data_IF_836866703016
#
_entry.id   IF_836866703016
#
_cell.length_a   1.000
_cell.length_b   1.000
_cell.length_c   1.000
_cell.angle_alpha   90.00
_cell.angle_beta   90.00
_cell.angle_gamma   90.00
#
_symmetry.space_group_name_H-M   'P 1'
#
loop_
_entity.id
_entity.type
_entity.pdbx_description
1 polymer ?
#
# COMPACT_ATOMS: atom_id res chain seq x y z
N UNK A 1 -21.19 -4.93 28.52
CA UNK A 1 -21.46 -4.01 27.46
C UNK A 1 -20.06 -3.75 26.67
N UNK A 2 -20.05 -4.45 25.15
CA UNK A 2 -19.08 -4.29 24.47
C UNK A 2 -18.81 -2.61 24.40
N UNK A 3 -17.22 -2.09 24.74
CA UNK A 3 -16.72 -0.97 24.63
C UNK A 3 -17.11 -0.47 23.18
N UNK A 4 -17.31 1.33 22.89
CA UNK A 4 -17.46 1.89 21.55
C UNK A 4 -16.03 1.20 21.07
N UNK A 5 -15.04 0.61 21.47
CA UNK A 5 -13.81 0.30 20.62
C UNK A 5 -14.11 -1.09 20.24
N UNK A 6 -14.74 -2.04 20.76
CA UNK A 6 -14.85 -3.22 20.14
C UNK A 6 -15.96 -3.45 18.95
N UNK A 7 -16.81 -2.19 19.27
CA UNK A 7 -17.84 -1.65 18.18
C UNK A 7 -16.98 -1.16 16.84
N UNK A 8 -16.21 -0.32 17.30
CA UNK A 8 -14.99 0.35 16.21
C UNK A 8 -14.45 -0.47 14.99
N UNK A 9 -13.73 -1.54 16.77
CA UNK A 9 -12.88 -2.66 15.46
C UNK A 9 -13.80 -3.85 14.57
N UNK A 10 -14.89 -3.82 15.26
CA UNK A 10 -15.90 -4.94 13.92
C UNK A 10 -16.27 -3.96 12.85
N UNK A 11 -16.73 -2.17 12.93
CA UNK A 11 -16.55 -1.81 12.02
C UNK A 11 -15.50 -1.72 10.78
N UNK A 12 -14.09 -1.57 11.55
CA UNK A 12 -13.49 -0.96 10.99
C UNK A 12 -12.42 -2.74 9.99
N UNK A 13 -13.36 -3.40 10.86
CA UNK A 13 -13.18 -4.87 10.22
C UNK A 13 -13.54 -5.37 8.54
N UNK A 14 -14.93 -4.31 8.78
CA UNK A 14 -15.50 -4.53 7.63
C UNK A 14 -14.80 -3.75 6.25
N UNK A 15 -13.91 -2.75 6.57
CA UNK A 15 -13.60 -2.12 5.78
C UNK A 15 -12.12 -2.29 4.96
N UNK A 16 -12.09 -2.78 3.21
CA UNK A 16 -10.79 -2.80 2.80
C UNK A 16 -10.22 -4.40 3.15
N UNK A 17 -9.14 -4.02 4.04
CA UNK A 17 -8.52 -5.49 4.06
C UNK A 17 -9.30 -5.96 5.64
N UNK A 18 -9.78 -5.08 5.94
CA UNK A 18 -10.21 -6.16 7.14
C UNK A 18 -9.51 -5.31 8.59
N UNK A 19 -9.75 -5.62 9.93
CA UNK A 19 -8.81 -5.48 11.13
C UNK A 19 -9.05 -6.02 12.25
N UNK A 20 -9.01 -7.47 12.05
CA UNK A 20 -9.14 -8.60 12.53
C UNK A 20 -8.70 -8.55 14.12
N UNK A 21 -9.49 -9.37 14.68
CA UNK A 21 -9.31 -9.62 16.59
C UNK A 21 -8.09 -9.94 16.64
N UNK A 22 -7.53 -9.37 17.40
CA UNK A 22 -5.90 -10.66 17.76
C UNK A 22 -5.94 -11.27 19.28
N UNK A 23 -5.44 -12.26 19.36
CA UNK A 23 -5.18 -12.81 21.28
C UNK A 23 -4.73 -12.07 22.01
N UNK A 24 -3.95 -11.24 21.70
CA UNK A 24 -3.27 -10.00 22.88
C UNK A 24 -4.52 -9.06 23.12
N UNK A 25 -5.69 -8.49 22.50
CA UNK A 25 -6.02 -7.37 22.29
C UNK A 25 -5.76 -5.77 21.77
N UNK A 26 -4.01 -6.49 21.31
CA UNK A 26 -3.56 -5.12 20.54
C UNK A 26 -4.18 -4.10 19.60
N UNK A 27 -4.72 -4.89 18.92
CA UNK A 27 -5.82 -3.68 18.02
C UNK A 27 -7.00 -2.90 18.83
N UNK A 28 -7.43 -3.48 20.04
CA UNK A 28 -7.93 -2.72 20.98
C UNK A 28 -7.18 -1.21 21.62
N UNK A 29 -6.37 -1.84 22.12
CA UNK A 29 -4.95 -1.00 22.66
C UNK A 29 -4.42 0.12 21.43
N UNK A 30 -4.10 -0.22 20.05
CA UNK A 30 -4.25 0.82 19.12
C UNK A 30 -5.27 1.75 18.93
N UNK A 31 -6.67 1.00 18.85
CA UNK A 31 -7.84 2.16 18.83
C UNK A 31 -7.83 3.15 20.02
N UNK A 32 -8.01 2.34 21.16
CA UNK A 32 -7.69 3.61 22.62
C UNK A 32 -6.40 4.56 22.42
N UNK A 33 -5.40 4.21 21.81
CA UNK A 33 -4.17 5.45 21.74
C UNK A 33 -4.82 6.58 20.88
N UNK A 34 -5.72 6.51 19.62
CA UNK A 34 -6.16 7.51 18.25
C UNK A 34 -7.24 7.92 18.59
N UNK A 35 -8.45 7.35 19.10
CA UNK A 35 -9.59 7.35 19.57
C UNK A 35 -9.95 8.15 21.23
N UNK A 36 -10.42 8.69 21.34
CA UNK A 36 -11.52 8.69 22.71
C UNK A 36 -12.44 7.93 22.48
N UNK A 37 -13.39 7.69 23.42
CA UNK A 37 -14.39 6.92 23.51
C UNK A 37 -15.13 7.34 22.63
N UNK A 38 -15.49 9.09 22.86
CA UNK A 38 -16.42 9.97 22.48
C UNK A 38 -16.00 10.07 20.83
N UNK A 39 -14.67 9.74 20.22
CA UNK A 39 -14.58 9.99 19.32
C UNK A 39 -14.87 8.29 18.30
N UNK A 40 -14.89 7.28 19.14
CA UNK A 40 -14.99 6.16 18.67
C UNK A 40 -16.76 5.41 18.41
N UNK A 41 -17.58 6.59 19.06
CA UNK A 41 -18.59 6.58 18.74
C UNK A 41 -19.30 7.24 18.19
N UNK A 42 -18.81 8.18 17.77
CA UNK A 42 -18.96 9.35 16.67
C UNK A 42 -18.40 8.62 14.96
N UNK A 43 -17.42 8.29 15.47
CA UNK A 43 -17.06 7.33 13.85
C UNK A 43 -17.81 6.11 13.50
N UNK A 44 -18.72 5.34 14.54
CA UNK A 44 -18.94 4.50 14.21
C UNK A 44 -21.12 5.14 13.59
N UNK A 45 -20.94 6.35 13.37
CA UNK A 45 -22.14 7.10 13.12
C UNK A 45 -22.16 7.84 11.34
N UNK A 46 -20.20 7.64 10.85
CA UNK A 46 -20.31 8.06 9.70
C UNK A 46 -19.98 6.57 8.37
N UNK A 47 -20.52 6.80 7.33
CA UNK A 47 -20.27 5.96 6.33
C UNK A 47 -18.82 6.18 5.48
N UNK A 48 -18.15 4.98 4.43
CA UNK A 48 -17.48 4.95 3.50
C UNK A 48 -18.03 6.29 2.74
N UNK A 49 -19.28 5.95 2.29
CA UNK A 49 -19.85 7.23 1.19
C UNK A 49 -19.44 8.97 1.99
N UNK A 50 -18.83 9.74 1.23
CA UNK A 50 -18.58 10.99 1.29
C UNK A 50 -19.61 11.41 1.59
N UNK A 51 -20.37 12.26 2.86
CA UNK A 51 -21.35 12.86 2.96
C UNK A 51 -20.71 14.39 3.44
N UNK A 52 -21.96 15.26 3.55
CA UNK A 52 -21.44 16.52 4.02
C UNK A 52 -21.47 16.67 5.56
N UNK A 53 -21.36 17.67 6.12
CA UNK A 53 -21.61 18.00 7.46
C UNK A 53 -23.25 17.84 7.92
N UNK A 54 -23.96 18.44 7.14
CA UNK A 54 -25.28 18.96 7.39
C UNK A 54 -26.56 17.41 7.46
N UNK A 55 -25.86 16.53 6.07
CA UNK A 55 -26.37 15.33 6.18
C UNK A 55 -26.27 14.26 7.66
N UNK A 56 -24.65 14.23 7.32
CA UNK A 56 -24.24 13.87 8.67
C UNK A 56 -25.00 14.22 10.14
N UNK A 57 -25.36 15.36 10.58
CA UNK A 57 -25.68 16.28 11.16
C UNK A 57 -27.28 15.73 11.57
N UNK A 58 -28.01 15.89 10.68
CA UNK A 58 -29.40 15.45 10.85
C UNK A 58 -29.45 13.84 10.73
N UNK A 59 -28.64 13.44 10.62
CA UNK A 59 -29.19 11.78 10.49
C UNK A 59 -28.43 11.06 12.17
N UNK A 60 -27.84 12.32 12.93
CA UNK A 60 -27.60 11.68 13.93
C UNK A 60 -27.77 12.49 15.20
N UNK A 61 -28.81 13.33 15.07
CA UNK A 61 -29.44 14.18 15.82
C UNK A 61 -28.51 15.51 15.93
N UNK A 62 -27.56 15.88 16.01
CA UNK A 62 -26.50 16.76 16.25
C UNK A 62 -26.32 18.38 15.82
N UNK A 63 -26.38 19.24 16.59
CA UNK A 63 -25.98 20.80 15.84
C UNK A 63 -24.85 20.57 14.58
N UNK A 64 -25.06 20.95 13.55
CA UNK A 64 -24.28 21.09 12.19
C UNK A 64 -23.45 21.45 12.63
N UNK A 65 -23.00 22.64 13.32
CA UNK A 65 -21.35 23.35 13.82
C UNK A 65 -21.12 22.83 14.64
N UNK A 66 -21.56 21.79 15.63
CA UNK A 66 -20.91 21.02 16.40
C UNK A 66 -20.55 19.40 15.88
N UNK A 67 -21.53 19.40 14.79
CA UNK A 67 -20.87 18.21 13.62
C UNK A 67 -19.62 18.24 13.17
N UNK A 68 -19.82 19.73 12.69
CA UNK A 68 -18.36 20.18 11.91
C UNK A 68 -17.26 20.20 12.53
N UNK A 69 -17.24 20.51 13.47
CA UNK A 69 -15.89 20.81 14.36
C UNK A 69 -15.55 18.79 14.98
N UNK A 70 -16.67 18.31 15.04
CA UNK A 70 -15.66 17.32 15.81
C UNK A 70 -15.16 16.77 14.13
N UNK A 71 -16.16 16.55 12.77
CA UNK A 71 -15.45 15.96 11.49
C UNK A 71 -13.66 16.97 11.37
N UNK A 72 -13.66 18.43 11.61
CA UNK A 72 -12.56 18.48 11.28
C UNK A 72 -11.18 18.27 12.66
N UNK A 73 -11.50 17.92 13.42
CA UNK A 73 -10.79 17.61 14.72
C UNK A 73 -10.50 16.31 14.56
N UNK A 74 -11.21 15.52 13.60
CA UNK A 74 -11.17 14.04 13.61
C UNK A 74 -10.47 13.71 12.39
N UNK A 75 -11.03 14.87 11.48
CA UNK A 75 -9.67 14.94 10.03
C UNK A 75 -8.39 15.58 10.27
N UNK A 76 -7.98 16.30 11.34
CA UNK A 76 -6.56 16.93 11.99
C UNK A 76 -6.05 16.03 12.03
N UNK A 77 -6.68 14.99 12.81
CA UNK A 77 -6.27 13.86 13.81
C UNK A 77 -5.62 12.76 12.57
N UNK A 78 -6.01 12.71 11.47
CA UNK A 78 -6.14 11.31 10.44
C UNK A 78 -6.83 10.43 10.79
N UNK A 79 -8.29 10.54 11.16
CA UNK A 79 -8.44 9.43 11.76
C UNK A 79 -9.98 9.18 10.78
N UNK A 80 -9.90 10.43 10.19
CA UNK A 80 -11.31 10.27 8.50
C UNK A 80 -10.56 10.77 7.47
N UNK A 81 -11.61 10.56 6.85
CA UNK A 81 -11.13 11.28 5.42
C UNK A 81 -12.11 12.48 5.35
N UNK A 82 -11.59 13.65 4.34
CA UNK A 82 -11.92 14.53 4.14
C UNK A 82 -11.48 15.03 2.99
N UNK A 83 -12.89 15.32 1.86
CA UNK A 83 -12.49 15.66 0.41
C UNK A 83 -12.85 16.89 -0.32
N UNK A 84 -12.83 18.33 -0.71
CA UNK A 84 -13.24 19.16 -1.06
C UNK A 84 -13.57 18.97 -2.73
N UNK A 85 -14.75 19.19 -3.11
CA UNK A 85 -14.43 18.75 -4.62
C UNK A 85 -16.17 19.82 -5.02
N UNK A 86 -16.22 20.58 -5.70
CA UNK A 86 -17.42 21.79 -6.14
C UNK A 86 -18.04 22.98 -5.15
N UNK A 87 -16.95 22.87 -4.49
CA UNK A 87 -16.89 24.03 -3.72
C UNK A 87 -18.18 23.28 -2.34
N UNK A 88 -17.82 22.26 -2.24
CA UNK A 88 -18.28 21.68 -0.98
C UNK A 88 -17.39 20.28 -0.69
N UNK A 89 -17.58 20.49 1.16
CA UNK A 89 -16.71 19.75 2.19
C UNK A 89 -17.14 18.41 1.98
N UNK A 90 -16.74 16.97 2.38
CA UNK A 90 -17.55 16.04 2.68
C UNK A 90 -16.22 15.12 2.97
N UNK A 91 -17.22 14.49 3.79
CA UNK A 91 -16.11 13.55 5.22
C UNK A 91 -16.72 12.15 4.58
N UNK A 92 -16.31 11.22 5.55
CA UNK A 92 -16.40 9.86 5.02
C UNK A 92 -15.00 8.76 6.43
N UNK A 93 -15.45 8.06 6.60
CA UNK A 93 -14.80 6.85 7.25
C UNK A 93 -13.78 6.38 6.07
N UNK A 94 -12.71 5.72 6.77
CA UNK A 94 -11.72 5.55 5.75
C UNK A 94 -10.77 3.82 6.92
N UNK A 95 -11.13 2.88 5.86
CA UNK A 95 -10.00 1.66 6.48
C UNK A 95 -8.60 2.58 7.78
N UNK A 96 -8.84 1.02 8.25
CA UNK A 96 -7.53 1.01 9.38
C UNK A 96 -5.83 1.02 8.37
N UNK A 97 -5.90 0.25 7.63
CA UNK A 97 -5.20 0.07 6.41
C UNK A 97 -5.34 0.77 5.23
N UNK A 98 -4.08 1.78 5.00
CA UNK A 98 -4.16 2.43 3.85
C UNK A 98 -5.38 3.61 3.62
N UNK A 99 -5.43 4.05 5.22
CA UNK A 99 -6.17 4.81 5.64
C UNK A 99 -5.70 5.23 6.94
N UNK A 100 -5.94 5.07 8.49
CA UNK A 100 -5.87 5.93 9.63
C UNK A 100 -4.41 5.40 9.84
N UNK A 101 -3.65 4.27 9.63
CA UNK A 101 -2.51 3.98 10.36
C UNK A 101 -1.72 5.15 9.05
N UNK A 102 -1.64 5.06 7.95
CA UNK A 102 -0.70 5.99 7.14
C UNK A 102 -0.68 7.54 7.25
N UNK A 103 -2.00 8.01 8.14
CA UNK A 103 -2.32 9.17 8.24
C UNK A 103 -1.51 9.39 9.62
N UNK A 104 -0.92 8.71 10.59
CA UNK A 104 -0.38 8.83 11.67
C UNK A 104 1.37 8.78 11.37
N UNK A 105 1.41 9.01 10.04
CA UNK A 105 2.74 9.35 9.61
C UNK A 105 3.40 10.53 10.16
N UNK A 106 3.13 11.16 10.85
CA UNK A 106 4.09 12.50 11.66
C UNK A 106 3.52 12.28 13.04
N UNK A 107 2.78 11.14 13.45
CA UNK A 107 2.37 11.40 14.57
C UNK A 107 3.33 9.53 15.70
N UNK A 108 3.69 8.85 14.66
CA UNK A 108 4.31 8.31 14.91
C UNK A 108 5.58 8.52 15.85
N UNK A 109 5.78 7.79 16.79
CA UNK A 109 6.69 7.78 17.92
C UNK A 109 7.03 5.96 18.06
N UNK A 110 7.79 5.62 19.06
CA UNK A 110 8.42 4.60 19.44
C UNK A 110 6.95 3.49 19.93
N UNK A 111 6.16 4.26 20.84
CA UNK A 111 5.19 3.03 21.38
C UNK A 111 4.32 2.76 20.58
N UNK A 112 3.40 3.87 19.43
CA UNK A 112 2.96 3.54 18.29
C UNK A 112 3.55 2.69 17.28
N UNK A 113 5.10 2.47 16.84
CA UNK A 113 5.24 1.62 16.34
C UNK A 113 5.55 0.75 17.07
N UNK A 114 6.05 0.60 18.04
CA UNK A 114 5.77 -0.94 18.43
C UNK A 114 4.49 -1.60 18.49
N UNK A 115 3.41 -0.97 19.16
CA UNK A 115 1.99 -1.06 18.61
C UNK A 115 1.51 -1.70 17.49
N UNK A 116 2.03 -0.89 16.56
CA UNK A 116 1.87 -1.40 15.25
C UNK A 116 1.90 -2.66 14.40
N UNK A 117 3.43 -2.77 15.03
CA UNK A 117 4.26 -4.05 14.44
C UNK A 117 3.82 -5.47 14.98
N UNK A 118 2.98 -5.44 16.40
CA UNK A 118 2.53 -6.24 17.19
C UNK A 118 1.27 -6.68 16.31
N UNK A 119 0.60 -5.58 15.96
CA UNK A 119 -0.69 -5.58 15.52
C UNK A 119 -0.47 -6.61 13.61
N UNK A 120 0.81 -6.04 12.89
CA UNK A 120 0.90 -6.52 11.88
C UNK A 120 1.31 -8.00 12.09
N UNK A 121 1.83 -8.63 13.02
CA UNK A 121 2.55 -9.72 13.16
C UNK A 121 1.16 -10.87 13.79
N UNK A 122 0.37 -10.24 14.57
CA UNK A 122 -1.04 -10.99 15.55
C UNK A 122 -2.08 -10.94 14.32
N UNK A 123 -2.56 -10.25 13.69
CA UNK A 123 -3.80 -9.37 12.95
C UNK A 123 -3.83 -9.66 11.86
N UNK A 124 -2.80 -8.26 11.18
CA UNK A 124 -2.93 -7.98 9.64
C UNK A 124 -2.56 -9.11 8.82
N UNK A 125 -1.39 -10.11 9.07
CA UNK A 125 -0.65 -10.91 8.41
C UNK A 125 -1.61 -12.04 8.20
N UNK A 126 -2.71 -12.40 8.94
CA UNK A 126 -3.83 -13.53 8.69
C UNK A 126 -4.45 -13.11 7.79
N UNK A 127 -4.92 -12.07 6.94
CA UNK A 127 -5.63 -11.47 6.03
C UNK A 127 -4.71 -11.45 4.27
N UNK A 128 -3.32 -11.34 4.60
CA UNK A 128 -2.48 -10.88 3.50
C UNK A 128 -2.91 -12.11 2.60
N UNK A 129 -2.60 -13.55 2.84
CA UNK A 129 -2.52 -14.43 2.08
C UNK A 129 -3.70 -14.70 1.13
N UNK A 130 -5.32 -14.23 1.48
CA UNK A 130 -6.48 -14.31 1.17
C UNK A 130 -6.56 -12.93 0.16
N UNK A 131 -6.36 -11.78 0.25
CA UNK A 131 -6.16 -10.59 -0.26
C UNK A 131 -5.13 -9.42 -1.00
N UNK A 132 -4.10 -10.01 -0.53
CA UNK A 132 -2.53 -8.98 -0.91
C UNK A 132 -2.62 -9.00 -2.64
N UNK A 133 -3.34 -10.09 -3.10
CA UNK A 133 -3.28 -9.33 -4.94
C UNK A 133 -4.21 -8.25 -5.24
N UNK A 134 -5.83 -8.18 -4.53
CA UNK A 134 -6.43 -6.99 -4.65
C UNK A 134 -5.97 -5.56 -3.89
N UNK A 135 -4.81 -5.69 -2.79
CA UNK A 135 -4.10 -4.88 -2.74
C UNK A 135 -3.26 -4.07 -2.83
N UNK A 136 -2.41 -4.79 -2.85
CA UNK A 136 -1.28 -4.09 -3.91
C UNK A 136 -1.14 -5.30 -5.41
N UNK A 137 -0.61 -4.34 -6.20
CA UNK A 137 -0.03 -5.32 -7.73
C UNK A 137 1.57 -4.89 -7.53
N UNK A 138 2.31 -5.71 -7.87
CA UNK A 138 3.27 -5.36 -8.55
C UNK A 138 3.41 -4.85 -9.70
N UNK A 139 4.25 -4.24 -10.32
CA UNK A 139 4.56 -3.71 -11.68
C UNK A 139 5.93 -3.46 -11.99
N UNK A 140 6.41 -3.74 -13.33
CA UNK A 140 7.88 -3.97 -13.80
C UNK A 140 8.35 -2.53 -13.66
N UNK A 141 9.55 -2.61 -13.56
CA UNK A 141 10.46 -1.79 -13.69
C UNK A 141 10.83 -1.05 -14.70
N UNK A 142 10.83 0.48 -14.47
CA UNK A 142 10.82 1.44 -15.64
C UNK A 142 11.86 0.71 -17.22
N UNK A 143 13.12 0.55 -16.55
CA UNK A 143 14.15 -0.41 -18.09
C UNK A 143 13.42 -0.97 -18.70
N UNK A 144 12.63 -2.22 -18.12
CA UNK A 144 11.76 -2.90 -18.75
C UNK A 144 10.69 -2.60 -19.77
N UNK A 145 10.05 -1.52 -19.50
CA UNK A 145 9.09 -0.93 -20.02
C UNK A 145 9.26 -0.18 -21.26
N UNK A 146 10.47 0.10 -20.90
CA UNK A 146 11.66 1.36 -22.20
C UNK A 146 11.85 0.38 -23.02
N UNK A 147 11.82 -1.10 -23.05
CA UNK A 147 12.54 -1.89 -23.91
C UNK A 147 11.02 -2.37 -24.69
N UNK A 148 9.90 -2.82 -23.98
CA UNK A 148 8.67 -3.52 -24.21
C UNK A 148 7.65 -2.90 -25.01
N UNK A 149 7.45 -1.98 -25.66
CA UNK A 149 6.52 -1.43 -26.60
C UNK A 149 4.97 -1.77 -26.34
N UNK A 150 4.30 -2.80 -25.54
CA UNK A 150 3.25 -3.46 -25.49
C UNK A 150 2.64 -3.63 -24.25
N UNK A 151 3.36 -3.07 -23.13
CA UNK A 151 2.81 -3.05 -21.54
C UNK A 151 1.37 -2.48 -21.42
N UNK A 152 0.80 -3.02 -20.97
CA UNK A 152 -0.56 -2.73 -20.35
C UNK A 152 -0.48 -1.32 -19.79
N UNK A 153 -0.92 -0.26 -19.75
CA UNK A 153 -0.55 0.83 -19.21
C UNK A 153 -1.36 1.30 -18.06
N UNK A 154 -1.89 0.21 -17.00
CA UNK A 154 -2.12 0.40 -16.19
C UNK A 154 -0.67 -0.56 -15.40
N UNK A 155 0.57 -1.54 -15.62
CA UNK A 155 1.85 -1.53 -15.70
C UNK A 155 2.86 -0.23 -15.79
N UNK A 156 2.36 0.83 -16.23
CA UNK A 156 3.40 1.47 -16.54
C UNK A 156 3.29 2.52 -15.60
N UNK A 157 4.20 2.83 -14.99
CA UNK A 157 4.34 3.72 -13.72
C UNK A 157 4.08 5.84 -14.68
N UNK A 158 4.68 5.99 -16.04
CA UNK A 158 4.56 7.00 -16.77
C UNK A 158 2.77 7.13 -17.47
N UNK A 159 2.89 6.01 -17.45
CA UNK A 159 1.32 6.19 -17.66
C UNK A 159 -0.07 6.07 -17.09
N UNK A 160 0.57 5.47 -15.23
CA UNK A 160 -0.24 5.81 -14.58
C UNK A 160 -0.61 7.41 -14.12
N UNK A 161 0.58 8.07 -14.30
CA UNK A 161 0.71 9.51 -13.71
C UNK A 161 0.37 10.61 -14.40
N UNK A 162 0.34 10.11 -16.11
CA UNK A 162 -0.23 10.69 -16.99
C UNK A 162 -2.27 10.72 -16.92
N UNK A 163 -2.34 9.86 -15.95
CA UNK A 163 -4.24 10.33 -15.57
C UNK A 163 -4.17 11.00 -14.56
N UNK A 164 -3.31 11.47 -13.82
CA UNK A 164 -3.76 12.02 -12.70
C UNK A 164 -2.97 13.32 -12.46
N UNK A 165 -4.02 14.19 -12.14
CA UNK A 165 -3.79 15.90 -11.65
C UNK A 165 -3.08 16.41 -10.81
N UNK A 166 -3.19 15.76 -9.24
CA UNK A 166 -2.31 15.79 -8.40
C UNK A 166 -1.89 15.12 -7.93
N UNK A 167 -0.20 14.69 -7.37
CA UNK A 167 0.36 13.93 -7.20
C UNK A 167 1.12 14.26 -6.01
N UNK A 168 1.28 13.85 -4.79
CA UNK A 168 2.12 14.07 -3.37
C UNK A 168 2.50 13.01 -3.18
N UNK A 169 3.82 13.04 -2.60
CA UNK A 169 5.14 12.32 -2.08
C UNK A 169 5.27 12.31 -0.82
N UNK A 170 5.26 11.30 -0.33
CA UNK A 170 5.31 11.15 1.54
C UNK A 170 6.55 10.06 1.80
N UNK A 171 6.63 10.64 3.22
CA UNK A 171 8.39 9.11 3.82
C UNK A 171 7.20 8.08 3.94
N UNK A 172 7.72 6.94 3.56
CA UNK A 172 7.48 5.23 4.02
C UNK A 172 7.17 5.21 5.34
N UNK A 173 5.80 5.10 5.52
CA UNK A 173 5.47 4.66 7.08
C UNK A 173 6.09 3.76 7.77
N UNK A 174 6.01 2.59 6.54
CA UNK A 174 7.19 1.36 7.37
C UNK A 174 8.51 1.13 7.66
N UNK A 175 8.95 1.98 6.88
CA UNK A 175 10.61 2.72 6.79
C UNK A 175 10.62 3.64 7.87
N UNK A 176 9.78 4.70 8.00
CA UNK A 176 9.66 5.03 9.62
C UNK A 176 9.03 4.73 10.60
N UNK A 177 8.21 3.93 10.95
CA UNK A 177 8.10 2.45 11.50
C UNK A 177 9.08 1.88 12.68
N UNK A 178 9.68 1.10 11.39
CA UNK A 178 11.09 0.13 11.44
C UNK A 178 12.21 1.24 12.40
N UNK A 179 12.70 2.29 11.58
CA UNK A 179 13.42 3.23 12.40
C UNK A 179 13.08 3.52 13.81
N UNK A 180 12.03 3.79 14.75
CA UNK A 180 11.62 3.69 15.32
C UNK A 180 11.70 2.76 16.37
N UNK A 181 11.64 1.54 15.79
CA UNK A 181 12.26 0.15 16.57
C UNK A 181 13.82 0.14 16.48
N UNK A 182 14.73 0.25 16.10
CA UNK A 182 15.89 0.45 15.80
C UNK A 182 15.92 -0.60 14.38
N UNK A 183 15.48 -1.03 13.69
CA UNK A 183 15.65 -2.01 12.67
C UNK A 183 15.05 -1.44 11.18
N UNK A 184 15.00 -0.18 10.83
CA UNK A 184 14.90 0.42 9.64
C UNK A 184 15.86 -0.05 8.63
N UNK A 185 15.94 -0.39 7.33
CA UNK A 185 16.69 -0.13 6.29
C UNK A 185 17.75 1.30 5.57
N UNK A 186 18.51 1.38 5.15
CA UNK A 186 18.64 2.79 4.44
C UNK A 186 18.44 2.96 3.06
N UNK A 187 17.64 2.43 3.25
CA UNK A 187 17.16 3.12 1.67
C UNK A 187 16.18 4.34 1.54
N UNK A 188 15.95 5.08 0.20
CA UNK A 188 15.04 6.23 0.29
C UNK A 188 13.70 6.11 1.09
N UNK A 189 13.65 7.28 1.97
CA UNK A 189 12.43 7.68 2.95
C UNK A 189 10.79 8.00 1.91
N UNK A 190 11.30 9.02 1.24
CA UNK A 190 10.34 9.60 0.57
C UNK A 190 9.99 8.81 -0.65
N UNK A 191 8.92 7.98 -0.85
CA UNK A 191 9.09 7.31 -1.90
C UNK A 191 7.47 6.68 -1.97
N UNK A 192 6.86 7.01 -1.32
CA UNK A 192 5.24 6.95 -0.99
C UNK A 192 4.29 8.00 -2.02
N UNK A 193 4.13 7.46 -2.53
CA UNK A 193 3.26 8.58 -3.87
C UNK A 193 1.36 8.46 -3.57
N UNK A 194 0.25 9.45 -3.26
CA UNK A 194 -0.64 9.27 -3.62
C UNK A 194 -1.14 10.35 -4.60
N UNK A 195 -2.62 10.03 -5.43
CA UNK A 195 -3.38 10.64 -6.35
C UNK A 195 -4.08 11.52 -6.34
N UNK A 196 -4.56 12.12 -6.65
CA UNK A 196 -6.07 12.77 -6.96
C UNK A 196 -6.21 13.18 -5.77
N UNK A 197 -7.56 12.97 -4.98
CA UNK A 197 -7.80 13.61 -3.84
C UNK A 197 -7.16 12.80 -2.39
N UNK A 198 -6.70 12.09 -2.68
CA UNK A 198 -5.84 11.32 -1.50
C UNK A 198 -4.67 12.09 -1.56
N UNK A 199 -4.14 12.54 -2.80
CA UNK A 199 -2.70 13.79 -2.42
C UNK A 199 -3.37 14.65 -2.32
N UNK A 200 -4.44 15.53 -2.54
CA UNK A 200 -4.73 16.89 -2.12
C UNK A 200 -5.28 16.59 -0.45
N UNK A 201 -5.73 15.68 0.02
CA UNK A 201 -5.96 15.56 1.54
C UNK A 201 -4.73 15.15 2.46
N UNK A 202 -3.38 14.53 1.56
CA UNK A 202 -2.04 14.50 1.72
C UNK A 202 -1.18 15.98 1.99
N UNK A 203 -1.55 16.68 1.33
CA UNK A 203 -1.41 17.93 0.92
C UNK A 203 -1.59 19.23 2.13
N UNK A 204 -3.17 19.14 2.39
CA UNK A 204 -3.86 19.77 3.24
C UNK A 204 -3.65 19.85 4.63
N UNK A 205 -3.16 18.21 5.10
CA UNK A 205 -3.16 17.92 6.31
C UNK A 205 -1.36 17.82 6.66
N UNK A 206 -0.46 18.67 5.33
CA UNK A 206 0.40 18.41 5.66
C UNK A 206 1.40 17.01 5.59
N UNK A 207 0.69 16.26 6.04
CA UNK A 207 1.53 15.21 5.64
C UNK A 207 2.71 14.49 4.46
N UNK A 208 2.21 15.04 3.48
CA UNK A 208 3.06 14.82 2.43
C UNK A 208 3.39 16.12 1.29
N UNK A 209 4.05 16.57 0.50
CA UNK A 209 4.24 17.40 -0.38
C UNK A 209 4.00 17.24 -1.71
N UNK A 210 3.40 17.90 -2.71
CA UNK A 210 3.07 18.09 -3.77
C UNK A 210 4.50 17.83 -5.04
N UNK A 211 4.08 16.84 -5.97
CA UNK A 211 5.16 17.20 -6.58
C UNK A 211 4.52 16.77 -8.28
N UNK A 212 5.71 17.36 -9.03
CA UNK A 212 4.93 16.88 -10.71
C UNK A 212 5.28 15.64 -11.24
N UNK A 213 5.20 15.14 -12.59
CA UNK A 213 5.60 14.17 -12.76
C UNK A 213 6.56 13.53 -13.01
N UNK A 214 7.85 14.55 -13.19
CA UNK A 214 9.13 14.61 -13.97
C UNK A 214 9.65 14.17 -12.23
N UNK A 215 9.39 15.23 -11.44
CA UNK A 215 10.13 14.15 -9.80
C UNK A 215 9.46 13.19 -9.68
N UNK A 216 8.30 13.07 -9.98
CA UNK A 216 7.78 11.58 -9.75
C UNK A 216 8.56 10.48 -10.45
N UNK A 217 8.59 10.28 -11.33
CA UNK A 217 9.28 9.44 -12.37
C UNK A 217 10.97 9.61 -12.05
N UNK A 218 11.28 10.66 -11.46
CA UNK A 218 12.78 10.61 -11.10
C UNK A 218 12.69 9.62 -9.45
N UNK A 219 12.08 10.36 -8.68
CA UNK A 219 11.66 9.34 -7.40
C UNK A 219 12.05 7.22 -7.15
N UNK A 220 10.88 7.50 -8.68
CA UNK A 220 10.86 6.09 -8.54
C UNK A 220 11.63 5.38 -9.44
N UNK A 221 12.79 6.06 -10.34
CA UNK A 221 14.22 5.21 -10.76
C UNK A 221 15.06 5.30 -9.55
N UNK A 222 15.31 5.81 -8.85
CA UNK A 222 16.66 6.26 -7.71
C UNK A 222 15.68 4.87 -6.64
N UNK A 223 14.37 4.98 -6.39
CA UNK A 223 13.74 3.39 -5.56
C UNK A 223 13.69 2.10 -5.76
N UNK A 224 13.77 2.54 -7.53
CA UNK A 224 14.13 0.76 -8.17
C UNK A 224 15.60 0.62 -8.30
N UNK A 225 16.24 1.22 -8.11
CA UNK A 225 18.22 1.28 -7.93
C UNK A 225 17.81 1.11 -7.00
N UNK A 226 17.40 1.54 -5.99
CA UNK A 226 17.69 1.02 -4.67
C UNK A 226 16.99 -0.09 -4.16
N UNK A 227 16.94 -0.63 -5.15
CA UNK A 227 16.23 -2.35 -4.75
C UNK A 227 14.70 -2.07 -4.20
N UNK A 228 13.75 -1.47 -4.68
CA UNK A 228 12.18 -0.74 -3.72
C UNK A 228 11.45 -1.23 -5.13
N UNK A 229 10.72 -2.18 -4.64
CA UNK A 229 9.59 -2.88 -5.19
C UNK A 229 8.52 -1.63 -5.62
N UNK A 230 7.93 -1.82 -7.06
CA UNK A 230 7.14 -0.47 -6.88
C UNK A 230 6.24 -1.03 -7.09
N UNK A 231 4.12 -0.56 -6.18
CA UNK A 231 3.16 -1.51 -6.19
C UNK A 231 2.35 -0.58 -5.55
N UNK A 232 1.72 0.16 -6.93
CA UNK A 232 0.40 0.38 -7.09
C UNK A 232 -0.90 -0.27 -6.20
N UNK A 233 -1.96 0.51 -6.16
CA UNK A 233 -2.93 -0.28 -5.84
C UNK A 233 -3.53 -0.71 -6.91
N UNK A 234 -4.16 -1.96 -6.53
CA UNK A 234 -4.41 -2.59 -7.58
C UNK A 234 -5.76 -2.36 -8.46
N UNK A 235 -5.86 -1.53 -9.04
CA UNK A 235 -7.09 -0.64 -10.03
C UNK A 235 -6.29 0.13 -11.08
N UNK A 236 -6.95 0.10 -12.00
CA UNK A 236 -6.46 0.58 -13.18
C UNK A 236 -5.74 2.71 -12.97
N UNK A 237 -6.98 2.99 -12.09
CA UNK A 237 -6.09 4.07 -11.94
C UNK A 237 -6.31 4.46 -10.25
N UNK A 238 -5.44 4.17 -9.62
CA UNK A 238 -4.91 3.68 -8.36
C UNK A 238 -4.88 4.92 -7.06
N UNK A 239 -5.52 5.13 -6.40
CA UNK A 239 -5.44 5.78 -5.36
C UNK A 239 -3.94 6.80 -4.99
N UNK A 240 -3.45 5.63 -4.72
CA UNK A 240 -1.95 5.73 -4.67
C UNK A 240 -0.87 5.11 -4.94
N UNK A 241 0.62 4.56 -4.58
CA UNK A 241 1.79 3.93 -5.46
C UNK A 241 2.72 4.28 -3.43
N UNK A 242 3.19 2.83 -3.37
CA UNK A 242 3.89 2.46 -2.78
C UNK A 242 5.48 2.10 -3.93
N UNK A 243 6.60 2.46 -2.80
CA UNK A 243 8.33 1.71 -3.15
C UNK A 243 8.51 1.03 -2.48
N UNK A 244 8.34 -0.31 -1.65
CA UNK A 244 8.94 -1.33 -1.19
C UNK A 244 9.91 -2.21 -0.81
N UNK A 245 10.40 -1.93 -0.10
CA UNK A 245 11.31 -3.26 0.58
C UNK A 245 11.02 -4.89 1.36
N UNK A 246 11.61 -5.75 1.04
CA UNK A 246 11.34 -6.52 1.84
C UNK A 246 11.46 -7.05 3.11
N UNK A 247 12.19 -6.12 3.81
CA UNK A 247 12.65 -5.90 5.11
C UNK A 247 11.76 -5.03 6.05
N UNK A 248 11.44 -4.29 5.55
CA UNK A 248 10.49 -3.23 6.54
C UNK A 248 8.71 -3.21 6.08
N UNK A 249 8.91 -3.04 4.98
CA UNK A 249 7.37 -3.10 4.80
C UNK A 249 6.50 -3.95 5.01
N UNK A 250 5.25 -3.74 5.73
CA UNK A 250 4.28 -4.60 6.44
C UNK A 250 3.80 -5.81 5.31
N UNK A 251 3.18 -5.15 3.77
CA UNK A 251 3.08 -6.22 2.86
C UNK A 251 4.14 -7.16 2.38
N UNK A 252 4.74 -6.43 1.79
CA UNK A 252 5.90 -6.88 1.22
C UNK A 252 6.46 -7.94 1.78
N UNK A 253 7.19 -7.43 3.15
CA UNK A 253 8.33 -8.48 4.36
C UNK A 253 6.92 -9.32 4.74
N UNK A 254 5.41 -9.36 4.92
CA UNK A 254 4.93 -10.67 4.93
C UNK A 254 4.44 -11.52 4.12
N UNK A 255 4.30 -10.92 2.72
CA UNK A 255 4.51 -11.48 1.30
C UNK A 255 5.76 -12.86 1.37
N UNK A 256 6.50 -12.41 1.91
CA UNK A 256 8.11 -12.88 2.09
C UNK A 256 7.99 -14.16 2.44
N UNK A 257 7.10 -14.39 3.75
CA UNK A 257 7.70 -15.34 4.59
C UNK A 257 6.79 -16.71 4.10
N UNK A 258 5.65 -16.49 2.75
CA UNK A 258 4.94 -17.86 2.57
C UNK A 258 5.88 -18.12 1.55
N UNK A 259 5.64 -19.70 0.72
CA UNK A 259 6.70 -20.75 0.71
C UNK A 259 6.10 -20.46 -0.95
N UNK A 260 5.18 -19.57 -1.54
CA UNK A 260 5.22 -19.33 -3.08
C UNK A 260 4.19 -18.09 -2.73
N UNK A 261 5.10 -16.86 -2.91
CA UNK A 261 4.68 -15.78 -2.99
C UNK A 261 4.67 -15.43 -4.11
N UNK A 262 4.54 -15.75 -4.86
CA UNK A 262 4.21 -15.40 -6.80
C UNK A 262 2.78 -16.04 -6.95
N UNK A 263 2.09 -17.01 -6.01
CA UNK A 263 0.61 -16.99 -6.15
C UNK A 263 -0.14 -16.24 -5.39
N UNK A 264 0.01 -14.80 -4.46
CA UNK A 264 -0.94 -14.32 -3.53
C UNK A 264 -0.63 -13.05 -4.15
N UNK A 265 0.73 -12.50 -4.52
CA UNK A 265 0.54 -11.34 -5.24
C UNK A 265 0.13 -11.06 -6.92
N UNK A 266 -0.61 -10.26 -7.07
CA UNK A 266 -0.90 -9.63 -8.06
C UNK A 266 0.70 -9.28 -9.12
N UNK A 267 0.75 -10.23 -9.95
CA UNK A 267 1.99 -9.36 -11.35
C UNK A 267 1.98 -10.09 -12.14
N UNK A 268 1.90 -9.65 -13.81
CA UNK A 268 1.68 -10.09 -14.95
C UNK A 268 3.21 -10.61 -15.11
N UNK A 269 4.11 -10.68 -14.32
CA UNK A 269 5.30 -11.29 -15.35
C UNK A 269 6.21 -11.82 -13.95
N UNK A 270 7.06 -12.50 -14.73
CA UNK A 270 8.48 -13.18 -14.36
C UNK A 270 9.57 -13.26 -14.47
N UNK A 271 10.77 -13.28 -13.85
CA UNK A 271 11.83 -13.16 -14.52
C UNK A 271 12.13 -14.50 -14.76
N UNK A 272 13.65 -14.39 -16.20
CA UNK A 272 14.41 -15.41 -16.82
C UNK A 272 15.70 -15.26 -16.85
N UNK A 273 16.53 -16.52 -16.34
CA UNK A 273 18.18 -16.30 -16.71
C UNK A 273 18.41 -16.68 -18.17
N UNK A 274 19.38 -15.89 -19.05
CA UNK A 274 19.68 -16.23 -20.32
C UNK A 274 21.24 -16.57 -19.48
N UNK A 275 21.40 -18.22 -19.60
CA UNK A 275 22.63 -18.73 -19.00
C UNK A 275 23.66 -18.05 -19.85
N UNK A 276 23.76 -18.21 -20.89
CA UNK A 276 24.95 -17.99 -21.96
C UNK A 276 25.53 -16.60 -21.67
N UNK A 277 24.45 -15.48 -21.16
CA UNK A 277 25.10 -14.48 -20.90
C UNK A 277 25.08 -14.38 -19.24
N UNK A 278 24.93 -14.81 -18.75
CA UNK A 278 24.75 -15.22 -17.24
C UNK A 278 26.56 -15.26 -16.51
N UNK A 279 27.16 -14.23 -16.07
CA UNK A 279 28.65 -14.01 -15.34
C UNK A 279 29.11 -14.64 -14.19
N UNK A 280 27.93 -14.93 -13.39
CA UNK A 280 27.57 -15.68 -11.86
C UNK A 280 27.98 -14.34 -10.93
N UNK A 281 27.68 -13.14 -10.93
CA UNK A 281 28.47 -12.13 -10.42
C UNK A 281 27.68 -11.94 -8.88
N UNK A 282 26.42 -12.49 -9.20
CA UNK A 282 25.74 -12.78 -8.23
C UNK A 282 24.71 -11.28 -7.81
N UNK A 283 24.75 -10.55 -8.48
CA UNK A 283 24.26 -8.97 -8.64
C UNK A 283 22.47 -8.63 -8.43
N UNK A 284 21.89 -9.90 -9.17
CA UNK A 284 20.36 -9.75 -9.14
C UNK A 284 19.81 -11.10 -8.00
N UNK A 285 20.88 -11.64 -7.13
CA UNK A 285 20.56 -12.29 -6.22
C UNK A 285 20.24 -11.42 -4.79
N UNK A 286 21.39 -10.59 -4.63
CA UNK A 286 21.90 -9.46 -3.86
C UNK A 286 20.19 -8.73 -3.87
N UNK A 287 19.74 -8.03 -4.64
CA UNK A 287 18.46 -6.92 -5.05
C UNK A 287 17.39 -7.67 -4.67
N UNK A 288 17.63 -9.05 -5.15
CA UNK A 288 16.02 -9.84 -5.06
C UNK A 288 15.65 -9.43 -3.70
N UNK A 289 14.31 -8.66 -3.56
CA UNK A 289 13.09 -8.91 -2.11
C UNK A 289 12.96 -9.78 -1.82
N UNK A 290 12.45 -11.16 -2.82
CA UNK A 290 11.75 -11.97 -2.44
C UNK A 290 12.84 -13.16 -2.13
N UNK A 291 13.87 -13.21 -2.41
CA UNK A 291 15.12 -14.00 -2.30
C UNK A 291 14.96 -15.49 -3.06
N UNK A 292 14.41 -15.01 -4.54
CA UNK A 292 13.91 -15.61 -5.80
C UNK A 292 15.09 -16.35 -6.35
N UNK A 293 16.22 -15.83 -6.30
CA UNK A 293 17.01 -16.54 -7.21
C UNK A 293 18.37 -16.53 -6.35
N UNK A 294 19.29 -18.04 -6.79
CA UNK A 294 20.21 -18.79 -5.72
C UNK A 294 20.82 -18.58 -7.37
N UNK A 295 22.52 -19.21 -7.02
CA UNK A 295 23.84 -19.74 -7.89
C UNK A 295 23.35 -21.04 -7.68
N UNK A 296 23.88 -22.11 -9.16
CA UNK A 296 23.70 -22.89 -9.48
C UNK A 296 24.47 -22.94 -9.41
N UNK A 297 25.01 -24.98 -9.25
CA UNK A 297 26.71 -25.60 -9.25
C UNK A 297 27.39 -25.25 -10.31
N UNK A 298 26.59 -24.86 -11.45
CA UNK A 298 27.23 -24.37 -12.76
C UNK A 298 27.45 -23.39 -12.84
N UNK A 299 27.88 -22.38 -11.91
CA UNK A 299 28.02 -20.97 -11.77
C UNK A 299 27.12 -19.64 -12.61
N UNK A 300 25.69 -20.47 -12.71
CA UNK A 300 25.11 -19.40 -13.29
C UNK A 300 23.75 -19.33 -12.32
N UNK A 301 23.20 -17.89 -12.36
CA UNK A 301 22.09 -17.55 -11.61
C UNK A 301 20.73 -18.59 -11.99
N UNK A 302 19.60 -18.58 -11.16
CA UNK A 302 18.51 -19.27 -11.03
C UNK A 302 17.44 -18.51 -10.85
N UNK A 303 16.55 -18.71 -11.36
CA UNK A 303 15.21 -18.35 -11.13
C UNK A 303 14.44 -19.15 -10.29
N UNK A 304 13.59 -18.59 -9.11
CA UNK A 304 12.99 -19.98 -8.16
C UNK A 304 11.38 -18.96 -8.53
N UNK A 305 10.55 -19.43 -9.39
CA UNK A 305 9.18 -18.94 -10.04
C UNK A 305 8.21 -18.85 -9.02
N UNK A 306 8.34 -19.88 -8.08
CA UNK A 306 7.38 -19.09 -6.98
C UNK A 306 7.73 -18.56 -6.16
N UNK A 307 8.74 -17.71 -5.96
CA UNK A 307 9.05 -16.81 -5.34
C UNK A 307 8.92 -15.85 -6.19
N UNK A 308 9.05 -15.67 -7.29
CA UNK A 308 9.40 -14.82 -7.80
C UNK A 308 8.20 -13.61 -8.25
N UNK A 309 7.70 -12.85 -8.21
CA UNK A 309 6.89 -12.02 -7.84
C UNK A 309 7.10 -10.95 -9.63
N UNK A 310 7.90 -10.99 -10.33
CA UNK A 310 7.74 -10.36 -11.28
C UNK A 310 8.32 -8.78 -11.53
N UNK A 311 9.08 -7.87 -9.82
CA UNK A 311 9.33 -6.97 -10.26
C UNK A 311 10.21 -6.21 -11.11
N UNK A 312 11.00 -7.71 -11.19
CA UNK A 312 12.05 -7.25 -12.47
C UNK A 312 13.66 -5.97 -11.98
N UNK A 313 13.72 -6.15 -10.38
CA UNK A 313 14.68 -5.13 -9.73
C UNK A 313 16.02 -6.03 -10.66
N UNK A 314 15.92 -7.40 -10.64
CA UNK A 314 17.14 -7.97 -10.96
C UNK A 314 17.56 -7.77 -12.09
N UNK A 315 16.56 -7.35 -12.88
CA UNK A 315 17.24 -6.69 -14.61
C UNK A 315 17.82 -5.70 -14.26
N UNK A 316 17.54 -4.20 -13.14
CA UNK A 316 17.80 -2.89 -13.31
C UNK A 316 19.63 -3.49 -12.41
N UNK A 317 20.06 -4.38 -11.68
CA UNK A 317 21.11 -5.08 -11.51
C UNK A 317 22.36 -5.38 -12.38
N UNK A 318 21.47 -6.34 -13.66
CA UNK A 318 22.42 -7.15 -14.52
C UNK A 318 23.22 -6.00 -15.47
N UNK A 319 23.91 -6.11 -15.33
CA UNK A 319 25.01 -5.30 -16.08
C UNK A 319 25.33 -6.15 -17.72
N UNK A 320 25.18 -7.48 -17.61
CA UNK A 320 25.33 -8.38 -18.58
C UNK A 320 24.23 -8.99 -19.63
N UNK A 321 23.21 -8.46 -19.44
CA UNK A 321 21.84 -8.35 -20.30
C UNK A 321 21.53 -10.22 -19.99
N UNK A 322 21.95 -10.93 -18.61
CA UNK A 322 21.50 -12.07 -18.25
C UNK A 322 19.83 -12.20 -18.13
N UNK A 323 19.62 -10.91 -17.32
CA UNK A 323 17.93 -11.45 -16.83
C UNK A 323 17.20 -10.53 -17.77
N UNK A 324 15.71 -11.46 -17.97
CA UNK A 324 15.21 -10.63 -19.05
C UNK A 324 13.44 -11.10 -17.87
N UNK A 325 12.51 -10.01 -18.12
CA UNK A 325 10.99 -10.43 -17.48
C UNK A 325 10.30 -11.01 -18.78
N UNK A 326 9.42 -11.87 -18.49
CA UNK A 326 8.69 -12.60 -19.31
C UNK A 326 7.43 -12.60 -18.93
N UNK A 327 6.03 -12.38 -19.66
CA UNK A 327 4.95 -12.21 -19.35
C UNK A 327 4.44 -13.15 -19.10
N UNK A 328 3.42 -13.96 -18.32
CA UNK A 328 2.82 -14.47 -17.79
C UNK A 328 1.99 -14.77 -18.98
N UNK A 329 1.45 -16.22 -19.19
CA UNK A 329 0.67 -16.68 -20.01
C UNK A 329 -0.72 -16.06 -19.68
N UNK A 330 -1.89 -15.95 -20.59
CA UNK A 330 -3.06 -15.02 -20.60
C UNK A 330 -3.91 -15.98 -19.33
N UNK A 331 -3.99 -17.03 -19.00
CA UNK A 331 -4.34 -17.94 -18.34
C UNK A 331 -4.26 -17.48 -16.44
N UNK A 332 -2.80 -16.95 -17.02
CA UNK A 332 -1.96 -16.50 -15.20
C UNK A 332 -2.63 -14.90 -15.15
N UNK A 333 -2.93 -14.47 -15.97
CA UNK A 333 -3.48 -12.83 -15.64
C UNK A 333 -4.81 -12.59 -15.32
N UNK A 334 -4.85 -11.47 -14.14
CA UNK A 334 -5.62 -11.29 -13.13
C UNK A 334 -6.30 -9.99 -14.16
N UNK A 335 -7.31 -9.68 -14.02
CA UNK A 335 -8.32 -8.70 -14.22
C UNK A 335 -8.24 -7.52 -13.38
N UNK A 336 -8.10 -6.46 -13.85
CA UNK A 336 -7.01 -5.51 -13.18
C UNK A 336 -8.50 -4.22 -12.90
N UNK A 337 -9.30 -4.12 -11.52
CA UNK A 337 -10.37 -3.26 -11.36
C UNK A 337 -9.87 -2.15 -12.24
N UNK A 338 -11.41 -0.75 -12.16
CA UNK A 338 -11.18 0.04 -13.52
C UNK A 338 -10.13 1.34 -11.95
N UNK A 339 -10.90 1.18 -10.95
CA UNK A 339 -10.55 2.22 -10.00
C UNK A 339 -10.62 1.90 -8.61
N UNK A 340 -10.37 2.70 -7.59
CA UNK A 340 -9.97 2.17 -6.20
C UNK A 340 -11.40 1.67 -5.60
N UNK A 341 -12.55 1.75 -6.23
CA UNK A 341 -13.81 1.63 -5.46
C UNK A 341 -14.49 0.36 -5.61
N UNK A 342 -14.33 0.35 -7.24
CA UNK A 342 -14.13 -1.17 -7.84
C UNK A 342 -13.17 -2.23 -6.86
N UNK A 343 -12.14 -1.89 -6.90
CA UNK A 343 -10.88 -2.35 -6.46
C UNK A 343 -11.69 -3.03 -4.76
N UNK A 344 -11.97 -2.28 -4.07
CA UNK A 344 -12.40 -2.00 -2.27
C UNK A 344 -14.08 -2.88 -2.85
N UNK A 345 -14.51 -3.24 -3.73
CA UNK A 345 -15.64 -4.04 -4.13
C UNK A 345 -15.26 -5.45 -3.78
N UNK A 346 -14.78 -5.27 -4.95
CA UNK A 346 -13.99 -6.98 -5.19
C UNK A 346 -13.14 -7.48 -3.90
N UNK A 347 -13.43 -6.33 -3.10
CA UNK A 347 -12.08 -7.21 -1.70
C UNK A 347 -13.38 -7.54 -0.82
N UNK A 348 -14.58 -7.05 -0.82
CA UNK A 348 -15.36 -7.19 0.15
C UNK A 348 -16.18 -8.09 -0.59
N UNK A 349 -16.64 -8.48 -1.71
CA UNK A 349 -16.85 -9.87 -2.10
C UNK A 349 -16.12 -11.13 -2.05
N UNK A 350 -15.07 -10.82 -2.25
CA UNK A 350 -13.61 -11.90 -1.67
C UNK A 350 -14.15 -12.07 0.31
N UNK A 351 -13.98 -11.84 1.02
CA UNK A 351 -14.35 -11.29 2.12
C UNK A 351 -15.77 -12.02 2.51
N UNK A 352 -16.79 -11.68 1.69
CA UNK A 352 -17.97 -12.38 1.82
C UNK A 352 -18.88 -11.40 3.05
N UNK A 353 -18.70 -9.98 2.91
CA UNK A 353 -19.32 -8.88 3.36
C UNK A 353 -20.22 -8.51 2.35
N UNK A 354 -20.31 -8.97 1.35
CA UNK A 354 -21.61 -8.25 0.40
C UNK A 354 -21.57 -9.66 -1.03
#
# INVERSE_FOLDING_TARGET
MNSAYFKLRERLDTYSFGFPATKSGVEITLLKKLFSESDAEFFLNLSQKLEIAEDIAARINLPVEETKSRLENLTGRGLIFRQESGGKIRYGAIPFMHGIVEFQIRKLDKELSSLLEQYFQEGFNKNIADNADLFLRVIPVQKYIDIEHHIASYNDVSAILDKVDVIAVTDCLCRKQKKFMGAGCSRPSETCFMFGSMAQYYIDNKLGRKIDKAEALKIVAEAQKSGLVTQPGTSQNPAGMCNCCGDCCAVLGAIKKFPNPAEIVFSNYFSAIVSENCTGCGACIDICPMEAIQMTDSGTAEVNLTRCIGCGLCLTACNFEAVKLIEKADARKKEVPENTRDQMIKMAQKRGLI
#
